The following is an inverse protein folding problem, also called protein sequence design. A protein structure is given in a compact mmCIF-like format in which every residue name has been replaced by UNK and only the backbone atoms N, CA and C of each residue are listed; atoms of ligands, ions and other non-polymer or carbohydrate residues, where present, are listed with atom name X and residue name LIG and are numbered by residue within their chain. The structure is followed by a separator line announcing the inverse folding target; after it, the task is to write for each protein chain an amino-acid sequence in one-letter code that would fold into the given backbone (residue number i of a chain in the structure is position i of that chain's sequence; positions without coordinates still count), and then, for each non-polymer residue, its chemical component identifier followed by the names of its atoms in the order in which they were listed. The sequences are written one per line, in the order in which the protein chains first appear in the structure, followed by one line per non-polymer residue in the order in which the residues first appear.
data_IF_960721917222
#
_entry.id   IF_960721917222
#
_cell.length_a   1.000
_cell.length_b   1.000
_cell.length_c   1.000
_cell.angle_alpha   90.00
_cell.angle_beta   90.00
_cell.angle_gamma   90.00
#
_symmetry.space_group_name_H-M   'P 1'
#
loop_
_entity.id
_entity.type
_entity.pdbx_description
1 polymer ?
#
# COMPACT_ATOMS: atom_id res chain seq x y z
N UNK A 1 17.22 -16.56 -32.15
CA UNK A 1 17.58 -16.97 -30.54
C UNK A 1 19.09 -16.78 -30.06
N UNK A 2 18.73 -15.13 -29.73
CA UNK A 2 20.36 -14.84 -29.17
C UNK A 2 20.37 -13.26 -28.34
N UNK A 3 19.35 -13.36 -28.01
CA UNK A 3 18.84 -11.36 -27.49
C UNK A 3 18.40 -11.78 -25.69
N UNK A 4 17.70 -12.25 -25.08
CA UNK A 4 17.49 -11.93 -23.86
C UNK A 4 18.46 -12.71 -22.09
N UNK A 5 19.22 -13.84 -23.02
CA UNK A 5 20.71 -14.55 -22.24
C UNK A 5 21.75 -13.84 -23.10
N UNK A 6 21.40 -12.59 -24.14
CA UNK A 6 23.21 -12.00 -24.53
C UNK A 6 22.80 -10.74 -23.91
N UNK A 7 21.83 -9.97 -23.20
CA UNK A 7 21.97 -8.97 -22.36
C UNK A 7 22.93 -9.24 -21.02
N UNK A 8 22.23 -10.28 -20.59
CA UNK A 8 22.83 -11.17 -18.84
C UNK A 8 24.13 -11.67 -19.16
N UNK A 9 24.44 -12.14 -20.73
CA UNK A 9 25.58 -12.91 -21.01
C UNK A 9 26.58 -13.06 -21.88
N UNK A 10 26.91 -11.58 -22.34
CA UNK A 10 27.78 -10.59 -23.30
C UNK A 10 28.64 -10.16 -23.40
N UNK A 11 29.23 -10.15 -22.01
CA UNK A 11 30.30 -8.93 -21.32
C UNK A 11 31.25 -10.08 -20.87
N UNK A 12 31.96 -10.64 -21.26
CA UNK A 12 32.93 -11.32 -20.98
C UNK A 12 32.24 -12.93 -20.28
N UNK A 13 33.16 -14.18 -20.60
CA UNK A 13 32.41 -15.58 -20.38
C UNK A 13 33.28 -15.75 -18.52
N UNK A 14 32.92 -14.99 -17.27
CA UNK A 14 33.15 -15.28 -16.05
C UNK A 14 31.74 -15.71 -15.80
N UNK A 15 32.12 -17.14 -15.51
CA UNK A 15 31.56 -18.25 -14.90
C UNK A 15 30.40 -17.35 -13.66
N UNK A 16 29.62 -17.17 -13.66
CA UNK A 16 28.51 -16.56 -13.14
C UNK A 16 28.28 -17.50 -11.45
N UNK A 17 28.38 -17.41 -10.47
CA UNK A 17 28.42 -18.09 -9.44
C UNK A 17 26.94 -18.14 -9.05
N UNK A 18 26.44 -19.25 -8.17
CA UNK A 18 25.16 -19.86 -7.88
C UNK A 18 24.44 -18.13 -7.01
N UNK A 19 25.57 -17.89 -6.45
CA UNK A 19 25.16 -16.21 -5.56
C UNK A 19 24.38 -15.16 -6.62
N UNK A 20 25.61 -15.08 -7.77
CA UNK A 20 25.07 -14.20 -8.54
C UNK A 20 23.80 -14.00 -9.29
N UNK A 21 23.64 -15.85 -9.78
CA UNK A 21 22.38 -16.06 -10.19
C UNK A 21 21.21 -15.70 -8.93
N UNK A 22 21.47 -16.34 -8.00
CA UNK A 22 19.86 -15.71 -6.94
C UNK A 22 19.60 -14.19 -6.97
N UNK A 23 20.97 -13.54 -6.98
CA UNK A 23 21.17 -12.11 -6.87
C UNK A 23 20.48 -11.64 -8.04
N UNK A 24 20.83 -11.76 -9.19
CA UNK A 24 20.11 -11.63 -10.54
C UNK A 24 18.23 -11.68 -10.84
N UNK A 25 17.92 -13.09 -10.29
CA UNK A 25 17.16 -13.58 -9.93
C UNK A 25 16.41 -12.31 -9.34
N UNK A 26 16.56 -11.90 -7.92
CA UNK A 26 15.40 -11.65 -7.08
C UNK A 26 15.53 -9.99 -7.86
N UNK A 27 16.46 -9.57 -8.35
CA UNK A 27 16.81 -8.26 -8.62
C UNK A 27 15.60 -7.86 -9.93
N UNK A 28 16.02 -8.80 -10.91
CA UNK A 28 15.36 -8.78 -12.17
C UNK A 28 13.39 -9.08 -11.58
N UNK A 29 13.16 -9.81 -10.84
CA UNK A 29 11.36 -10.01 -10.63
C UNK A 29 11.15 -9.04 -9.63
N UNK A 30 12.13 -8.11 -8.98
CA UNK A 30 11.45 -6.87 -7.82
C UNK A 30 11.14 -5.49 -9.00
N UNK A 31 11.35 -5.60 -10.12
CA UNK A 31 11.98 -5.01 -10.77
C UNK A 31 10.87 -4.95 -12.38
N UNK A 32 10.17 -6.54 -12.09
CA UNK A 32 9.91 -6.59 -13.63
C UNK A 32 8.72 -6.38 -13.51
N UNK A 33 8.11 -5.21 -14.69
CA UNK A 33 6.67 -4.98 -15.03
C UNK A 33 5.85 -5.65 -15.70
N UNK A 34 5.41 -6.23 -14.92
CA UNK A 34 4.19 -7.91 -15.12
C UNK A 34 2.92 -6.87 -15.85
N UNK A 35 2.42 -5.53 -15.83
CA UNK A 35 1.81 -5.34 -16.78
C UNK A 35 2.11 -4.82 -18.18
N UNK A 36 3.09 -4.32 -18.63
CA UNK A 36 2.94 -4.73 -20.38
C UNK A 36 3.76 -5.96 -20.82
N UNK A 37 4.48 -6.41 -19.91
CA UNK A 37 5.03 -7.76 -20.48
C UNK A 37 4.78 -8.54 -20.04
N UNK A 38 4.61 -10.50 -20.76
CA UNK A 38 4.76 -11.25 -20.59
C UNK A 38 6.00 -12.57 -20.51
N UNK A 39 6.40 -13.38 -19.73
CA UNK A 39 7.40 -14.30 -19.88
C UNK A 39 7.17 -15.15 -20.73
N UNK A 40 7.84 -15.14 -21.74
CA UNK A 40 7.76 -16.75 -22.98
C UNK A 40 8.83 -17.62 -22.97
N UNK A 41 8.63 -18.70 -22.07
CA UNK A 41 10.19 -19.47 -22.31
C UNK A 41 10.06 -19.93 -23.72
N UNK A 42 9.15 -20.03 -24.11
CA UNK A 42 9.56 -20.70 -25.95
C UNK A 42 10.64 -19.45 -26.57
N UNK A 43 10.11 -18.28 -26.25
CA UNK A 43 11.17 -17.12 -27.35
C UNK A 43 12.52 -16.88 -26.46
N UNK A 44 12.37 -17.50 -24.77
CA UNK A 44 13.47 -16.73 -23.61
C UNK A 44 13.45 -15.28 -23.90
N UNK A 45 11.87 -14.85 -24.36
CA UNK A 45 12.03 -12.83 -24.14
C UNK A 45 11.15 -13.11 -23.08
N UNK A 46 11.12 -11.27 -22.91
CA UNK A 46 9.59 -10.72 -22.58
C UNK A 46 9.25 -10.00 -23.91
N UNK A 47 8.12 -10.18 -23.37
CA UNK A 47 7.00 -9.92 -25.01
C UNK A 47 5.85 -9.24 -24.27
N UNK A 48 5.84 -7.99 -25.22
CA UNK A 48 4.76 -6.94 -25.22
C UNK A 48 3.50 -8.16 -25.01
N UNK A 49 2.80 -7.74 -23.82
CA UNK A 49 1.21 -8.35 -23.83
C UNK A 49 0.37 -8.19 -24.56
N UNK A 50 -0.19 -8.94 -25.54
CA UNK A 50 -1.71 -8.52 -26.11
C UNK A 50 -2.67 -8.01 -25.19
N UNK A 51 -2.60 -8.74 -24.06
CA UNK A 51 -4.21 -8.99 -23.48
C UNK A 51 -3.90 -8.13 -22.29
N UNK A 52 -5.01 -7.41 -21.63
CA UNK A 52 -4.94 -6.78 -20.60
C UNK A 52 -5.39 -7.05 -19.17
N UNK A 53 -6.29 -8.92 -19.37
CA UNK A 53 -7.05 -9.06 -18.59
C UNK A 53 -5.81 -9.78 -17.70
N UNK A 54 -4.87 -10.25 -17.58
CA UNK A 54 -4.20 -10.90 -16.41
C UNK A 54 -2.65 -9.92 -16.35
N UNK A 55 -2.87 -9.41 -14.57
CA UNK A 55 -1.41 -8.63 -14.11
C UNK A 55 -0.04 -9.31 -14.56
N UNK A 56 0.02 -10.90 -14.19
CA UNK A 56 0.96 -11.74 -14.70
C UNK A 56 0.70 -12.52 -15.39
N UNK A 57 1.94 -12.63 -16.59
CA UNK A 57 1.54 -13.79 -17.53
C UNK A 57 2.50 -14.48 -17.86
N UNK A 58 2.87 -15.37 -17.81
CA UNK A 58 3.55 -16.40 -18.14
C UNK A 58 3.56 -17.62 -19.00
N UNK A 59 3.72 -17.44 -19.94
CA UNK A 59 2.93 -18.45 -21.31
C UNK A 59 3.29 -19.92 -20.99
N UNK A 60 2.72 -21.18 -20.84
CA UNK A 60 3.20 -22.32 -21.17
C UNK A 60 3.71 -22.97 -22.49
N UNK A 61 5.19 -23.46 -22.32
CA UNK A 61 5.94 -23.77 -23.32
C UNK A 61 5.50 -24.59 -24.16
N UNK A 62 4.34 -25.37 -23.77
CA UNK A 62 3.74 -26.40 -24.73
C UNK A 62 2.55 -26.05 -25.53
N UNK A 63 1.83 -25.06 -24.94
CA UNK A 63 0.63 -24.08 -24.87
C UNK A 63 0.22 -23.08 -25.23
N UNK A 64 0.53 -22.38 -26.37
CA UNK A 64 0.85 -20.80 -26.66
C UNK A 64 -0.47 -20.23 -26.04
N UNK A 65 -1.66 -20.53 -25.96
CA UNK A 65 -3.10 -20.12 -25.68
C UNK A 65 -2.95 -19.86 -24.04
N UNK A 66 -2.20 -20.65 -23.26
CA UNK A 66 -2.49 -21.07 -21.46
C UNK A 66 -1.25 -20.25 -21.19
N UNK A 67 -2.03 -19.62 -20.24
CA UNK A 67 -1.09 -18.40 -18.94
C UNK A 67 -1.12 -19.76 -17.77
N UNK A 68 0.15 -19.93 -17.24
CA UNK A 68 0.64 -20.69 -16.18
C UNK A 68 0.50 -19.98 -14.77
N UNK A 69 0.29 -18.17 -14.87
CA UNK A 69 0.05 -17.51 -13.43
C UNK A 69 -0.99 -16.52 -13.74
N UNK A 70 -2.42 -17.46 -14.19
CA UNK A 70 -3.77 -17.10 -14.74
C UNK A 70 -4.37 -16.72 -13.11
N UNK A 71 -4.11 -17.68 -12.24
CA UNK A 71 -4.99 -17.48 -10.67
C UNK A 71 -4.14 -16.66 -9.90
N UNK A 72 -3.19 -15.72 -10.50
CA UNK A 72 -2.06 -15.05 -9.13
C UNK A 72 -2.82 -13.64 -9.42
N UNK A 73 -3.21 -13.25 -8.26
CA UNK A 73 -3.59 -12.03 -8.12
C UNK A 73 -2.43 -10.65 -7.79
N UNK A 74 -3.15 -9.87 -8.60
CA UNK A 74 -2.28 -8.22 -8.39
C UNK A 74 -1.52 -8.03 -6.57
N UNK A 75 -2.42 -8.21 -5.82
CA UNK A 75 -1.94 -8.59 -4.31
C UNK A 75 -0.89 -9.83 -4.27
N UNK A 76 -0.76 -10.61 -4.42
CA UNK A 76 -0.14 -11.62 -4.31
C UNK A 76 1.33 -11.27 -4.98
N UNK A 77 1.23 -10.94 -6.52
CA UNK A 77 2.84 -10.59 -7.36
C UNK A 77 3.30 -9.17 -6.76
N UNK A 78 2.78 -8.34 -5.93
CA UNK A 78 2.98 -7.19 -4.90
C UNK A 78 3.96 -7.72 -4.15
N UNK A 79 2.91 -8.60 -3.62
CA UNK A 79 4.12 -9.34 -1.88
C UNK A 79 5.09 -10.13 -2.82
N UNK A 80 5.50 -10.78 -3.76
CA UNK A 80 6.11 -11.56 -4.71
C UNK A 80 7.51 -10.26 -4.65
N UNK A 81 7.22 -9.45 -5.16
CA UNK A 81 7.97 -8.07 -5.59
C UNK A 81 8.93 -7.68 -4.21
N UNK A 82 7.88 -7.27 -3.20
CA UNK A 82 8.72 -6.79 -2.17
C UNK A 82 9.63 -8.14 -1.50
N UNK A 83 9.37 -9.38 -1.53
CA UNK A 83 10.08 -10.66 -0.86
C UNK A 83 11.22 -10.58 -1.83
N UNK A 84 11.31 -9.87 -3.28
CA UNK A 84 12.43 -10.48 -3.96
C UNK A 84 13.05 -9.36 -3.68
N UNK A 85 12.55 -7.69 -2.73
CA UNK A 85 13.60 -6.82 -2.89
C UNK A 85 14.22 -7.09 -1.82
N UNK A 86 13.19 -7.64 -0.70
CA UNK A 86 14.25 -7.96 1.04
C UNK A 86 15.23 -9.19 0.54
N UNK A 87 14.91 -10.32 0.00
CA UNK A 87 15.63 -10.78 -0.43
C UNK A 87 17.37 -10.32 -0.75
N UNK A 88 17.30 -9.71 -2.39
CA UNK A 88 18.20 -9.09 -2.05
C UNK A 88 19.16 -8.34 -1.10
N UNK A 89 18.50 -7.52 -0.04
CA UNK A 89 18.98 -6.93 0.75
C UNK A 89 20.18 -7.62 1.64
N UNK A 90 19.25 -8.98 2.23
CA UNK A 90 20.10 -10.01 2.72
C UNK A 90 21.17 -10.74 2.31
N UNK A 91 20.79 -10.65 1.02
CA UNK A 91 22.25 -11.37 -0.12
C UNK A 91 23.34 -10.09 0.06
N UNK A 92 22.77 -9.40 -0.07
CA UNK A 92 23.92 -7.51 -0.04
C UNK A 92 24.48 -7.53 1.27
N UNK A 93 23.73 -8.17 2.30
CA UNK A 93 24.29 -7.85 4.39
C UNK A 93 25.14 -9.17 4.02
N UNK A 94 24.69 -10.37 3.84
CA UNK A 94 25.47 -11.43 3.84
C UNK A 94 27.03 -11.56 3.35
N UNK A 95 27.39 -10.56 2.27
CA UNK A 95 28.68 -10.84 2.24
C UNK A 95 29.64 -10.02 3.54
N UNK A 96 29.01 -9.98 4.44
CA UNK A 96 29.68 -9.29 6.35
C UNK A 96 29.33 -10.29 6.70
N UNK A 97 30.41 -11.31 6.96
CA UNK A 97 30.30 -12.78 7.91
C UNK A 97 29.70 -12.24 8.98
N UNK A 98 28.54 -12.68 9.71
CA UNK A 98 28.41 -12.48 11.14
C UNK A 98 28.67 -13.65 11.74
N UNK A 99 29.80 -13.96 12.80
CA UNK A 99 29.99 -14.92 13.23
C UNK A 99 28.59 -14.93 14.14
N UNK A 100 28.30 -16.47 14.37
CA UNK A 100 26.96 -17.04 14.85
C UNK A 100 25.65 -16.61 14.55
N UNK A 101 25.51 -16.19 13.81
CA UNK A 101 24.13 -16.30 13.77
C UNK A 101 23.93 -16.60 11.25
N UNK A 102 22.33 -16.99 11.46
CA UNK A 102 22.03 -17.16 10.40
C UNK A 102 22.84 -15.99 8.71
N UNK A 103 23.32 -16.73 7.82
CA UNK A 103 22.91 -15.67 6.57
C UNK A 103 22.74 -16.68 5.63
N UNK A 104 22.67 -15.17 4.30
CA UNK A 104 22.68 -15.86 3.13
C UNK A 104 21.32 -16.40 2.74
N UNK A 105 21.68 -17.54 2.02
CA UNK A 105 20.23 -18.22 1.47
C UNK A 105 18.97 -18.96 3.01
N UNK A 106 20.35 -19.04 4.18
CA UNK A 106 19.54 -19.77 5.40
C UNK A 106 18.41 -18.60 5.88
N UNK A 107 19.06 -17.46 5.72
CA UNK A 107 17.79 -16.45 6.46
C UNK A 107 16.48 -15.83 5.16
N UNK A 108 17.04 -16.02 3.95
CA UNK A 108 15.40 -16.02 2.94
C UNK A 108 14.48 -17.38 3.45
N UNK A 109 15.39 -18.36 3.36
CA UNK A 109 14.65 -19.51 3.67
C UNK A 109 13.84 -19.81 5.10
N UNK A 110 14.06 -19.44 6.13
CA UNK A 110 14.10 -19.18 7.37
C UNK A 110 12.86 -18.58 8.12
N UNK A 111 12.55 -17.29 7.25
CA UNK A 111 11.46 -16.56 7.61
C UNK A 111 11.60 -16.08 8.68
N UNK A 112 11.36 -16.90 10.00
CA UNK A 112 11.78 -16.03 11.47
C UNK A 112 12.79 -15.48 12.21
N UNK A 113 13.87 -15.18 10.96
CA UNK A 113 15.31 -14.98 11.24
C UNK A 113 15.60 -13.33 11.40
N UNK A 114 14.71 -12.33 10.17
CA UNK A 114 14.64 -11.19 10.43
C UNK A 114 14.77 -10.45 11.23
N UNK A 115 14.51 -10.03 11.90
CA UNK A 115 14.00 -8.84 12.58
C UNK A 115 13.47 -7.61 12.24
N UNK A 116 12.33 -7.86 12.42
CA UNK A 116 11.57 -6.26 11.12
C UNK A 116 12.09 -4.99 12.49
N UNK A 117 12.62 -5.44 13.45
CA UNK A 117 12.95 -4.02 14.12
C UNK A 117 14.61 -3.71 13.54
N UNK A 118 15.32 -4.37 13.33
CA UNK A 118 16.81 -4.41 12.78
C UNK A 118 17.11 -4.24 11.84
N UNK A 119 16.62 -4.35 10.24
CA UNK A 119 17.16 -3.74 9.52
C UNK A 119 16.44 -2.76 9.43
N UNK A 120 17.12 -1.58 9.69
CA UNK A 120 16.55 0.28 9.74
C UNK A 120 16.67 0.57 7.77
N UNK A 121 15.84 -0.51 7.47
CA UNK A 121 15.39 0.22 6.53
C UNK A 121 14.10 0.57 7.25
N UNK A 122 13.99 1.60 7.64
CA UNK A 122 13.13 2.76 8.00
C UNK A 122 12.08 1.85 6.93
N UNK A 123 10.97 1.33 6.25
CA UNK A 123 10.78 0.37 5.54
C UNK A 123 10.69 2.04 4.20
N UNK A 124 11.54 2.20 3.50
CA UNK A 124 11.32 2.89 2.33
C UNK A 124 10.31 1.86 1.42
N UNK A 125 9.14 1.53 1.82
CA UNK A 125 8.16 1.92 1.63
C UNK A 125 8.22 2.69 0.87
N UNK A 126 8.75 2.65 -0.63
CA UNK A 126 8.33 4.38 -1.34
C UNK A 126 6.98 5.28 -1.37
N UNK A 127 6.79 5.35 -0.05
CA UNK A 127 5.58 5.81 0.72
C UNK A 127 4.34 5.66 0.44
N UNK A 128 4.49 4.34 -0.06
CA UNK A 128 2.88 3.63 -0.64
C UNK A 128 1.96 3.79 0.20
N UNK A 129 1.49 4.99 0.07
CA UNK A 129 -0.06 5.38 0.51
C UNK A 129 -0.53 3.98 0.75
N UNK A 130 -0.58 3.32 1.67
CA UNK A 130 -1.38 2.12 1.47
C UNK A 130 -2.62 2.27 1.01
N UNK A 131 -3.59 2.04 -0.18
CA UNK A 131 -4.55 2.51 -0.90
C UNK A 131 -4.71 0.90 -0.45
N UNK A 132 -6.29 1.25 0.04
CA UNK A 132 -7.08 0.05 0.30
C UNK A 132 -8.16 0.20 -0.69
N UNK A 133 -8.77 -0.31 -1.60
CA UNK A 133 -9.97 -0.18 -2.45
C UNK A 133 -10.74 -1.42 -2.03
N UNK A 134 -11.85 -0.94 -1.56
CA UNK A 134 -13.01 -2.08 -1.24
C UNK A 134 -14.23 -2.18 -2.37
N UNK A 135 -14.29 -2.76 -2.64
CA UNK A 135 -15.08 -3.41 -4.41
C UNK A 135 -16.44 -4.06 -3.75
N UNK A 136 -17.78 -3.60 -4.33
CA UNK A 136 -18.49 -4.29 -4.15
C UNK A 136 -19.87 -4.16 -4.85
N UNK A 137 -20.68 -5.06 -5.82
CA UNK A 137 -22.02 -4.26 -6.16
C UNK A 137 -23.41 -3.99 -5.53
N UNK A 138 -23.48 -2.83 -5.90
CA UNK A 138 -25.10 -2.09 -5.23
C UNK A 138 -25.63 -2.38 -6.24
N UNK A 139 -27.13 -2.03 -5.94
CA UNK A 139 -27.96 -1.64 -6.93
C UNK A 139 -28.19 -0.15 -7.34
N UNK A 140 -28.53 0.03 -8.73
CA UNK A 140 -28.38 1.28 -9.42
C UNK A 140 -28.80 2.48 -8.24
N UNK A 141 -27.87 3.19 -8.20
CA UNK A 141 -28.21 4.31 -6.71
C UNK A 141 -27.28 5.74 -7.65
N UNK A 142 -27.80 6.79 -6.89
CA UNK A 142 -27.21 7.93 -7.95
C UNK A 142 -25.56 8.34 -6.72
N UNK A 143 -24.88 8.39 -7.64
CA UNK A 143 -23.61 8.71 -7.10
C UNK A 143 -23.53 9.41 -5.57
N UNK A 144 -24.18 10.47 -5.70
CA UNK A 144 -23.98 11.51 -4.69
C UNK A 144 -25.13 10.78 -3.68
N UNK A 145 -25.85 9.97 -3.91
CA UNK A 145 -26.92 9.43 -2.63
C UNK A 145 -26.10 8.23 -1.85
N UNK A 146 -25.38 7.41 -2.90
CA UNK A 146 -24.40 6.84 -2.47
C UNK A 146 -23.49 7.26 -1.17
N UNK A 147 -22.57 8.22 -1.68
CA UNK A 147 -21.67 9.32 -1.23
C UNK A 147 -22.40 9.81 -0.14
N UNK A 148 -23.40 10.02 -0.27
CA UNK A 148 -24.20 10.59 1.24
C UNK A 148 -24.29 9.46 2.53
N UNK A 149 -24.92 8.06 1.81
CA UNK A 149 -24.59 6.82 2.44
C UNK A 149 -23.39 6.23 2.81
N UNK A 150 -22.37 6.34 2.79
CA UNK A 150 -21.28 5.83 2.67
C UNK A 150 -20.87 7.66 3.77
N UNK A 151 -20.85 8.19 4.12
CA UNK A 151 -20.43 9.26 4.69
C UNK A 151 -21.57 9.27 5.86
N UNK A 152 -22.61 8.97 5.55
CA UNK A 152 -23.63 8.81 7.25
C UNK A 152 -22.95 7.62 7.89
N UNK A 153 -22.87 6.32 7.05
CA UNK A 153 -22.32 5.18 7.90
C UNK A 153 -20.94 5.34 8.63
N UNK A 154 -19.64 5.90 7.74
CA UNK A 154 -18.72 6.76 8.58
C UNK A 154 -18.76 7.58 9.52
N UNK A 155 -19.45 8.25 10.06
CA UNK A 155 -20.10 9.78 10.58
C UNK A 155 -21.00 9.02 11.62
N UNK A 156 -21.90 8.50 11.28
CA UNK A 156 -22.99 8.29 12.70
C UNK A 156 -22.98 7.39 13.03
N UNK A 157 -22.78 5.70 12.29
CA UNK A 157 -22.41 4.63 12.57
C UNK A 157 -20.84 4.59 13.49
N UNK A 158 -19.91 4.73 12.37
CA UNK A 158 -18.55 4.56 13.13
C UNK A 158 -17.57 5.52 13.73
N UNK A 159 -18.10 6.89 13.94
CA UNK A 159 -18.21 8.22 14.92
C UNK A 159 -16.78 8.29 14.30
N UNK A 160 -16.74 8.43 12.68
CA UNK A 160 -15.28 9.21 12.08
C UNK A 160 -15.63 10.49 12.13
N UNK A 161 -14.87 12.08 12.82
CA UNK A 161 -15.12 12.96 12.32
C UNK A 161 -14.56 13.43 10.61
N UNK A 162 -15.00 13.97 10.32
CA UNK A 162 -14.66 14.80 9.19
C UNK A 162 -14.11 16.21 9.11
N UNK A 163 -12.92 16.13 8.59
CA UNK A 163 -12.21 17.10 8.54
C UNK A 163 -11.78 17.60 7.58
N UNK A 164 -11.30 18.90 7.65
CA UNK A 164 -10.95 20.00 6.22
C UNK A 164 -9.71 19.89 5.90
N UNK A 165 -9.12 19.19 5.41
CA UNK A 165 -7.58 18.85 4.86
C UNK A 165 -6.70 20.67 4.72
N UNK A 166 -7.37 21.40 4.36
CA UNK A 166 -6.98 22.99 4.23
C UNK A 166 -6.60 23.58 5.87
N UNK A 167 -6.97 22.67 7.00
CA UNK A 167 -6.42 23.15 8.41
C UNK A 167 -5.33 22.23 8.76
N UNK A 168 -4.95 21.15 8.60
CA UNK A 168 -4.00 20.39 8.81
C UNK A 168 -2.89 20.35 7.86
N UNK A 169 -2.93 21.01 6.75
CA UNK A 169 -1.75 21.30 5.71
C UNK A 169 -1.14 22.98 6.52
N UNK A 170 -1.51 23.96 6.97
CA UNK A 170 -1.21 24.63 7.89
C UNK A 170 -0.72 24.83 9.52
N UNK A 171 -1.21 23.61 9.40
CA UNK A 171 -0.53 23.35 11.31
C UNK A 171 0.65 21.88 11.51
N UNK A 172 1.64 22.09 10.45
CA UNK A 172 2.87 21.94 9.97
C UNK A 172 3.51 23.08 10.66
N UNK A 173 3.99 22.78 11.75
CA UNK A 173 5.74 23.81 12.44
C UNK A 173 6.42 24.20 11.44
N UNK A 174 6.17 25.37 10.79
CA UNK A 174 7.26 25.73 9.88
C UNK A 174 8.91 25.35 11.36
N UNK A 175 9.49 24.12 10.40
CA UNK A 175 10.78 23.69 11.04
C UNK A 175 11.53 24.83 11.77
N UNK A 176 11.53 24.96 12.65
CA UNK A 176 12.29 26.14 13.59
C UNK A 176 13.63 26.30 12.71
N UNK A 177 13.79 27.35 12.21
CA UNK A 177 14.70 28.26 11.16
C UNK A 177 15.77 28.01 12.03
N UNK A 178 16.69 26.84 11.92
CA UNK A 178 17.85 27.13 12.74
C UNK A 178 18.58 28.82 12.69
N UNK A 179 18.70 29.54 13.34
CA UNK A 179 19.27 30.79 13.45
C UNK A 179 20.69 30.65 13.53
N UNK A 180 21.52 30.23 12.62
CA UNK A 180 22.68 30.43 13.00
C UNK A 180 22.82 31.48 13.28
N UNK A 181 23.38 31.46 14.44
CA UNK A 181 24.34 32.62 15.05
C UNK A 181 25.98 32.38 14.46
N UNK A 182 26.74 33.33 14.69
CA UNK A 182 27.75 33.74 13.90
C UNK A 182 29.09 32.73 14.48
N UNK A 183 28.56 32.54 16.10
CA UNK A 183 29.86 31.72 16.80
C UNK A 183 29.94 30.08 16.65
N UNK A 184 29.18 29.33 15.73
CA UNK A 184 29.54 27.71 15.64
C UNK A 184 30.40 27.42 14.33
N UNK A 185 30.63 28.65 13.46
CA UNK A 185 31.64 28.61 12.61
C UNK A 185 32.93 28.58 12.62
N UNK A 186 33.45 29.01 13.58
CA UNK A 186 35.36 28.47 14.29
C UNK A 186 35.41 27.72 14.66
N UNK A 187 34.88 26.47 15.33
CA UNK A 187 35.12 25.28 15.19
C UNK A 187 35.43 24.10 14.60
N UNK A 188 34.22 24.29 13.39
CA UNK A 188 34.74 23.40 12.38
C UNK A 188 35.56 23.23 11.20
N UNK A 189 36.44 24.34 11.35
CA UNK A 189 37.47 24.76 10.18
C UNK A 189 38.66 24.03 10.58
N UNK A 190 38.48 23.12 12.06
CA UNK A 190 40.08 22.56 11.76
C UNK A 190 40.12 20.78 11.77
N UNK A 191 39.28 20.43 11.20
CA UNK A 191 38.51 18.70 11.15
C UNK A 191 38.97 18.58 9.77
N UNK A 192 39.30 19.47 9.16
CA UNK A 192 39.42 18.86 7.00
C UNK A 192 40.73 18.93 6.35
N UNK A 193 41.80 19.39 7.08
CA UNK A 193 42.86 19.30 6.68
C UNK A 193 43.83 17.72 6.55
N UNK A 194 42.64 17.04 5.55
CA UNK A 194 43.72 15.73 4.96
C UNK A 194 43.39 15.14 3.88
N UNK A 195 43.65 15.12 2.95
CA UNK A 195 42.93 13.96 1.80
C UNK A 195 42.45 14.88 0.75
N UNK A 196 42.71 15.99 -0.32
CA UNK A 196 43.22 15.66 -1.46
C UNK A 196 42.39 14.70 -2.19
N UNK A 197 41.73 16.56 -3.17
CA UNK A 197 41.65 16.18 -4.44
C UNK A 197 41.35 14.78 -5.62
N UNK A 198 40.35 15.97 -6.62
CA UNK A 198 39.39 16.34 -8.20
C UNK A 198 38.47 15.33 -7.93
N UNK A 199 37.58 16.15 -8.92
CA UNK A 199 37.23 16.96 -9.91
C UNK A 199 35.83 17.66 -9.62
N UNK A 200 35.10 18.10 -10.08
CA UNK A 200 35.48 19.45 -10.99
C UNK A 200 34.06 19.30 -12.07
N UNK A 201 33.21 20.25 -11.91
CA UNK A 201 32.41 20.48 -12.77
C UNK A 201 31.10 19.54 -13.77
N UNK A 202 30.00 19.50 -13.47
CA UNK A 202 29.41 19.57 -14.43
C UNK A 202 27.96 20.49 -13.94
N UNK A 203 27.09 21.45 -14.51
CA UNK A 203 26.27 22.23 -14.12
C UNK A 203 25.19 22.05 -15.07
N UNK A 204 24.08 21.47 -15.30
CA UNK A 204 23.27 20.67 -15.86
C UNK A 204 21.75 20.87 -14.61
N UNK A 205 21.15 22.29 -14.68
CA UNK A 205 19.63 22.36 -14.06
C UNK A 205 18.92 22.64 -15.41
N UNK A 206 18.24 21.11 -15.09
CA UNK A 206 17.53 20.41 -15.45
C UNK A 206 15.87 20.70 -14.68
N UNK A 207 15.36 21.45 -14.74
CA UNK A 207 14.06 21.77 -13.68
C UNK A 207 13.11 21.04 -14.90
N UNK A 208 12.74 19.85 -13.63
CA UNK A 208 11.56 19.18 -14.41
C UNK A 208 10.09 19.84 -13.97
N UNK A 209 10.18 20.55 -15.06
CA UNK A 209 8.09 20.74 -14.99
C UNK A 209 7.57 19.53 -14.83
N UNK A 210 6.63 19.69 -14.26
CA UNK A 210 5.86 18.50 -13.67
C UNK A 210 5.00 18.86 -14.92
N UNK A 211 4.64 17.07 -15.57
CA UNK A 211 3.49 17.05 -17.05
C UNK A 211 1.99 17.46 -16.09
N UNK A 212 2.17 18.48 -16.82
CA UNK A 212 -0.13 18.73 -17.02
C UNK A 212 -0.19 17.57 -17.93
N UNK A 213 -1.39 16.69 -17.34
CA UNK A 213 -3.06 16.08 -17.63
C UNK A 213 -2.90 14.33 -17.00
N UNK A 214 -3.44 14.88 -15.92
CA UNK A 214 -4.69 13.98 -15.94
C UNK A 214 -5.35 15.19 -14.96
N UNK A 215 -6.46 15.31 -15.25
CA UNK A 215 -7.74 16.23 -14.56
C UNK A 215 -8.06 15.19 -13.35
N UNK A 216 -7.50 15.81 -11.66
CA UNK A 216 -7.59 15.10 -10.54
C UNK A 216 -9.21 15.50 -10.24
N UNK A 217 -9.99 13.93 -10.63
CA UNK A 217 -11.23 13.54 -10.30
C UNK A 217 -11.85 14.58 -8.66
N UNK A 218 -13.07 14.93 -8.67
CA UNK A 218 -13.54 15.31 -7.49
C UNK A 218 -12.94 14.77 -5.62
N UNK A 219 -13.37 16.20 -5.02
CA UNK A 219 -13.00 16.69 -3.21
C UNK A 219 -12.96 15.16 -2.63
N UNK A 220 -11.19 14.48 -2.71
CA UNK A 220 -11.24 13.70 -1.22
C UNK A 220 -11.71 13.60 0.04
N UNK A 221 -12.34 12.99 0.49
CA UNK A 221 -12.90 13.33 1.69
C UNK A 221 -12.23 12.74 2.94
N UNK A 222 -11.80 13.63 3.70
CA UNK A 222 -10.75 13.22 4.81
C UNK A 222 -11.64 12.97 6.09
N UNK A 223 -11.22 12.38 7.22
CA UNK A 223 -11.72 11.72 8.33
C UNK A 223 -10.72 12.07 9.26
N UNK A 224 -10.87 12.15 10.46
CA UNK A 224 -10.41 11.46 11.74
C UNK A 224 -10.94 10.92 12.75
N UNK A 225 -10.12 9.66 12.82
CA UNK A 225 -10.90 8.62 13.32
C UNK A 225 -10.13 8.76 15.14
N UNK A 226 -10.95 8.55 15.73
CA UNK A 226 -10.67 8.83 17.24
C UNK A 226 -11.55 7.36 18.41
N UNK A 227 -11.87 6.44 17.73
CA UNK A 227 -12.36 5.30 18.48
C UNK A 227 -11.86 4.12 17.67
N UNK A 228 -11.84 2.99 18.34
CA UNK A 228 -11.72 1.72 17.70
C UNK A 228 -13.00 1.44 17.45
N UNK A 229 -13.90 2.14 16.60
CA UNK A 229 -15.84 1.66 17.07
C UNK A 229 -15.40 -0.09 15.97
N UNK A 230 -14.51 0.05 15.29
CA UNK A 230 -14.38 -1.98 14.48
C UNK A 230 -14.01 -2.85 15.02
N UNK A 231 -13.33 -2.38 16.47
CA UNK A 231 -13.15 -3.94 17.45
C UNK A 231 -13.97 -4.18 18.73
N UNK A 232 -14.13 -5.36 18.95
CA UNK A 232 -15.45 -6.01 20.02
C UNK A 232 -16.59 -5.70 19.78
N UNK A 233 -17.09 -4.95 18.84
CA UNK A 233 -18.82 -5.21 18.30
C UNK A 233 -19.31 -6.06 19.22
N UNK A 234 -18.91 -7.05 18.27
CA UNK A 234 -19.47 -8.46 18.51
C UNK A 234 -20.30 -8.41 20.28
N UNK A 235 -19.45 -8.25 21.48
CA UNK A 235 -19.60 -8.36 22.39
C UNK A 235 -20.98 -7.54 22.91
N UNK A 236 -21.19 -6.10 22.74
CA UNK A 236 -21.79 -5.08 22.37
C UNK A 236 -23.20 -5.58 21.37
N UNK A 237 -22.91 -6.35 20.36
CA UNK A 237 -24.65 -6.43 19.66
C UNK A 237 -25.54 -7.25 19.91
N UNK A 238 -24.66 -8.20 20.96
CA UNK A 238 -25.68 -9.57 21.81
C UNK A 238 -26.78 -8.72 22.85
N UNK A 239 -25.56 -7.74 23.64
CA UNK A 239 -26.55 -6.74 24.59
C UNK A 239 -27.54 -5.96 23.93
N UNK A 240 -27.59 -5.21 22.90
CA UNK A 240 -28.39 -4.11 22.11
C UNK A 240 -28.78 -5.04 21.69
N UNK A 241 -29.42 -6.20 20.69
CA UNK A 241 -30.21 -7.10 20.18
C UNK A 241 -31.27 -7.31 21.28
N UNK A 242 -30.75 -7.94 22.87
CA UNK A 242 -31.96 -8.16 23.57
C UNK A 242 -32.35 -6.80 24.14
N UNK A 243 -32.35 -5.75 24.10
CA UNK A 243 -32.47 -4.10 24.76
C UNK A 243 -33.60 -3.90 24.00
N UNK A 244 -32.81 -3.76 22.28
CA UNK A 244 -34.12 -2.78 21.48
C UNK A 244 -34.09 -3.83 20.24
N UNK A 245 -35.50 -4.88 20.21
CA UNK A 245 -35.41 -5.59 19.04
C UNK A 245 -36.16 -5.13 18.15
N UNK A 246 -37.06 -4.13 18.25
CA UNK A 246 -37.52 -3.71 17.10
C UNK A 246 -37.19 -2.33 16.23
N UNK A 247 -35.78 -1.90 16.79
CA UNK A 247 -34.51 -1.10 16.17
C UNK A 247 -34.04 -1.35 14.50
N UNK A 248 -33.89 -0.17 13.96
CA UNK A 248 -33.59 -0.44 12.33
C UNK A 248 -32.23 -1.07 12.50
N UNK A 249 -31.23 -1.84 11.57
CA UNK A 249 -30.17 -2.41 11.47
C UNK A 249 -29.50 -1.42 11.87
N UNK A 250 -29.51 -0.09 11.34
CA UNK A 250 -29.08 1.34 11.23
C UNK A 250 -28.60 1.79 12.31
N UNK A 251 -29.31 2.05 13.38
CA UNK A 251 -29.78 2.71 14.65
C UNK A 251 -29.09 1.58 15.72
N UNK A 252 -29.17 0.07 15.27
CA UNK A 252 -28.66 -0.87 16.64
C UNK A 252 -27.30 -0.80 16.02
N UNK A 253 -26.75 -0.72 14.90
CA UNK A 253 -24.99 -0.57 14.94
C UNK A 253 -24.61 0.78 15.63
N UNK A 254 -25.73 2.11 14.93
CA UNK A 254 -24.88 3.40 16.03
C UNK A 254 -25.15 3.32 17.73
N UNK A 255 -25.74 2.71 18.32
CA UNK A 255 -26.32 2.45 19.97
C UNK A 255 -24.49 1.71 20.11
N UNK A 256 -24.38 0.60 18.84
CA UNK A 256 -23.11 -0.30 19.49
C UNK A 256 -21.75 0.63 19.57
N UNK A 257 -21.64 1.40 18.31
CA UNK A 257 -20.24 2.12 18.23
C UNK A 257 -20.47 3.64 19.69
N UNK A 258 -22.14 3.97 19.68
CA UNK A 258 -22.06 4.60 21.16
C UNK A 258 -21.22 3.98 22.42
N UNK A 259 -21.96 2.70 22.46
CA UNK A 259 -21.63 2.02 24.07
C UNK A 259 -19.97 1.95 23.45
N UNK A 260 -19.04 1.65 22.55
CA UNK A 260 -18.13 1.44 22.48
C UNK A 260 -17.08 2.71 22.62
N UNK A 261 -17.79 3.95 22.36
CA UNK A 261 -17.19 5.48 22.85
C UNK A 261 -17.07 5.62 24.23
N UNK A 262 -17.62 5.15 24.56
CA UNK A 262 -18.29 5.24 26.22
C UNK A 262 -17.31 4.64 26.77
N UNK A 263 -16.20 3.44 26.21
CA UNK A 263 -14.92 2.48 26.81
C UNK A 263 -13.75 2.94 26.58
N UNK A 264 -13.16 3.10 27.72
CA UNK A 264 -11.58 3.97 27.72
C UNK A 264 -10.88 3.06 26.95
N UNK A 265 -11.19 2.22 27.22
CA UNK A 265 -9.93 1.41 26.34
C UNK A 265 -10.32 1.07 24.69
N UNK A 266 -11.36 1.75 24.30
CA UNK A 266 -11.77 2.24 22.73
C UNK A 266 -11.18 3.00 22.26
N UNK A 267 -10.07 4.28 23.12
CA UNK A 267 -9.99 5.50 22.63
C UNK A 267 -8.92 4.99 21.71
N UNK A 268 -8.41 5.89 21.11
CA UNK A 268 -7.09 5.77 19.94
C UNK A 268 -5.77 7.14 21.09
N UNK A 269 -4.84 6.54 21.73
CA UNK A 269 -4.05 7.54 21.89
C UNK A 269 -3.81 8.57 21.19
N UNK A 270 -3.45 8.29 19.76
CA UNK A 270 -3.10 9.31 18.84
C UNK A 270 -4.04 8.66 17.36
N UNK A 271 -4.87 9.67 17.03
CA UNK A 271 -6.19 9.67 15.88
C UNK A 271 -5.47 8.98 14.47
N UNK A 272 -6.50 8.46 13.64
CA UNK A 272 -5.94 7.74 12.49
C UNK A 272 -6.89 8.96 11.42
N UNK A 273 -5.56 9.25 10.69
CA UNK A 273 -6.26 10.05 9.82
C UNK A 273 -5.88 9.60 8.62
N UNK A 274 -7.38 9.38 7.68
CA UNK A 274 -8.13 8.74 6.39
C UNK A 274 -8.33 9.63 5.46
N UNK A 275 -7.25 9.43 4.03
CA UNK A 275 -8.82 10.06 2.70
C UNK A 275 -9.39 9.00 2.07
N UNK A 276 -10.77 9.03 1.92
CA UNK A 276 -11.41 8.16 0.84
C UNK A 276 -11.82 8.87 -0.30
N UNK A 277 -11.93 7.75 -0.88
CA UNK A 277 -11.86 8.22 -2.77
C UNK A 277 -13.21 7.57 -2.99
N UNK A 278 -14.63 7.93 -3.29
CA UNK A 278 -15.54 6.75 -3.82
C UNK A 278 -15.96 7.08 -5.17
N UNK A 279 -16.27 5.96 -5.85
CA UNK A 279 -16.34 5.54 -7.55
C UNK A 279 -17.56 5.01 -7.45
N UNK A 280 -18.49 5.04 -8.89
CA UNK A 280 -19.84 4.71 -9.00
C UNK A 280 -19.16 4.04 -10.41
N UNK A 281 -18.87 2.83 -10.68
CA UNK A 281 -18.73 2.54 -12.18
C UNK A 281 -20.50 1.53 -12.42
N UNK A 282 -20.62 1.65 -13.60
CA UNK A 282 -21.74 0.82 -14.36
C UNK A 282 -21.05 -0.59 -14.64
N UNK A 283 -21.71 -1.84 -13.82
CA UNK A 283 -21.74 -3.00 -14.71
C UNK A 283 -22.13 -2.89 -16.31
N UNK A 284 -20.95 -3.67 -16.73
CA UNK A 284 -21.57 -3.78 -18.35
C UNK A 284 -22.25 -4.67 -18.65
N UNK A 285 -22.05 -6.12 -17.80
CA UNK A 285 -22.85 -6.95 -17.73
C UNK A 285 -24.43 -7.06 -17.17
N UNK A 286 -24.24 -6.07 -15.92
CA UNK A 286 -26.26 -5.45 -15.58
C UNK A 286 -26.68 -4.77 -15.60
N UNK A 287 -27.48 -3.70 -16.81
CA UNK A 287 -27.87 -2.06 -16.41
C UNK A 287 -28.29 -1.57 -15.19
N UNK A 288 -28.51 -2.25 -14.17
CA UNK A 288 -29.33 -2.46 -12.66
C UNK A 288 -28.15 -2.44 -11.86
N UNK A 289 -27.08 -2.46 -11.86
CA UNK A 289 -26.09 -2.65 -11.03
C UNK A 289 -24.60 -2.00 -11.13
N UNK A 290 -24.66 -1.14 -9.98
CA UNK A 290 -23.43 -0.37 -10.17
C UNK A 290 -22.51 -1.59 -9.26
N UNK A 291 -21.21 -1.44 -9.56
CA UNK A 291 -19.40 -1.25 -9.18
C UNK A 291 -19.42 -0.07 -8.18
N UNK A 292 -19.38 -0.31 -6.73
CA UNK A 292 -19.18 0.23 -6.23
C UNK A 292 -17.47 0.12 -5.76
N UNK A 293 -16.70 1.40 -6.00
CA UNK A 293 -15.26 1.14 -5.33
C UNK A 293 -14.92 2.90 -4.25
N UNK A 294 -14.70 1.85 -3.34
CA UNK A 294 -14.02 2.72 -2.11
C UNK A 294 -12.33 2.83 -1.84
N UNK A 295 -11.91 3.87 -2.04
CA UNK A 295 -10.33 3.66 -2.07
C UNK A 295 -9.67 4.80 -0.74
N UNK A 296 -9.78 3.66 0.46
CA UNK A 296 -8.95 4.63 1.42
C UNK A 296 -7.40 4.76 1.60
N UNK A 297 -6.80 5.77 2.08
CA UNK A 297 -5.27 6.20 2.12
C UNK A 297 -4.78 6.65 3.34
N UNK A 298 -4.25 6.11 3.62
CA UNK A 298 -3.81 6.24 5.23
C UNK A 298 -3.17 7.62 5.52
N UNK A 299 -2.98 8.52 6.39
CA UNK A 299 -2.26 10.05 6.49
C UNK A 299 -0.95 10.00 6.85
N UNK A 300 -0.87 8.97 7.92
CA UNK A 300 0.26 8.93 8.59
C UNK A 300 1.20 7.66 9.19
N UNK A 301 2.28 7.57 9.70
CA UNK A 301 3.40 6.53 9.45
C UNK A 301 2.93 5.43 10.56
N UNK A 302 2.65 5.69 11.46
CA UNK A 302 2.60 5.08 12.78
C UNK A 302 1.91 3.98 13.24
N UNK A 303 0.92 3.87 12.89
CA UNK A 303 -0.42 3.01 13.39
C UNK A 303 -0.65 1.86 12.02
N UNK A 304 0.76 1.10 11.52
CA UNK A 304 -0.03 0.11 10.27
C UNK A 304 -0.79 -1.27 10.58
N UNK A 305 -0.63 -1.33 11.90
CA UNK A 305 -1.39 -2.81 12.36
C UNK A 305 -3.09 -2.23 12.29
N UNK A 306 -3.23 -1.22 13.26
CA UNK A 306 -4.69 -0.41 13.67
C UNK A 306 -5.53 -0.28 12.45
N UNK A 307 -4.45 0.06 11.33
CA UNK A 307 -5.12 0.30 9.89
C UNK A 307 -5.70 -1.04 9.44
N UNK A 308 -5.09 -1.79 9.26
CA UNK A 308 -4.70 -2.91 8.35
C UNK A 308 -6.33 -3.59 8.89
N UNK A 309 -6.37 -3.74 10.50
CA UNK A 309 -7.46 -3.95 11.22
C UNK A 309 -8.92 -3.21 10.71
N UNK A 310 -8.84 -1.70 10.39
CA UNK A 310 -10.22 -1.30 10.06
C UNK A 310 -9.83 -1.29 8.59
N UNK A 311 -9.28 -1.43 7.79
CA UNK A 311 -9.95 -1.61 6.54
C UNK A 311 -10.05 -3.18 6.32
N UNK A 312 -9.95 -4.16 6.83
CA UNK A 312 -9.93 -5.44 6.68
C UNK A 312 -12.19 -5.28 7.29
N UNK A 313 -12.21 -4.34 8.80
CA UNK A 313 -12.91 -4.54 8.60
C UNK A 313 -14.35 -3.85 8.24
N UNK A 314 -13.86 -2.74 7.44
CA UNK A 314 -14.49 -2.06 6.67
C UNK A 314 -14.93 -2.79 5.04
N UNK A 315 -13.89 -3.53 4.85
CA UNK A 315 -14.00 -4.76 3.61
C UNK A 315 -15.27 -5.30 3.56
N UNK A 316 -15.39 -5.82 5.07
CA UNK A 316 -16.77 -7.26 5.16
C UNK A 316 -17.65 -6.50 5.99
N UNK A 317 -17.20 -5.03 6.65
CA UNK A 317 -18.61 -4.04 7.19
C UNK A 317 -19.46 -3.36 6.12
N UNK A 318 -19.02 -2.19 4.93
CA UNK A 318 -19.51 -1.81 4.30
C UNK A 318 -20.70 -2.21 3.74
N UNK A 319 -20.42 -3.78 2.35
CA UNK A 319 -21.34 -4.01 1.66
C UNK A 319 -22.40 -4.63 2.36
N UNK A 320 -22.33 -5.26 3.50
CA UNK A 320 -23.61 -5.57 4.49
C UNK A 320 -24.05 -4.56 4.73
N UNK A 321 -23.56 -3.39 5.17
CA UNK A 321 -24.61 -2.12 4.97
C UNK A 321 -25.62 -1.96 4.01
N UNK A 322 -25.18 -2.09 2.63
CA UNK A 322 -25.42 -1.79 1.50
C UNK A 322 -26.94 -2.80 1.75
N UNK A 323 -26.31 -4.33 1.76
CA UNK A 323 -27.28 -5.64 1.13
C UNK A 323 -28.56 -5.81 2.36
N UNK A 324 -27.89 -5.01 3.39
CA UNK A 324 -29.63 -5.42 4.66
C UNK A 324 -30.40 -4.42 4.45
N UNK A 325 -30.66 -3.24 3.91
CA UNK A 325 -31.61 -2.80 3.40
C UNK A 325 -32.66 -3.02 2.82
N UNK A 326 -33.81 -2.85 3.39
CA UNK A 326 -35.17 -3.19 2.81
C UNK A 326 -35.08 -2.51 1.39
N UNK A 327 -35.61 -3.18 0.45
CA UNK A 327 -35.61 -3.07 -0.79
C UNK A 327 -36.92 -1.68 -0.85
N UNK A 328 -37.01 -0.13 -0.65
CA UNK A 328 -37.60 0.84 -0.36
C UNK A 328 -38.65 0.99 -1.71
#
# INVERSE_FOLDING_TARGET
MRSILNVLFKSHSKAINVQQLLHNFFKFYSTFNATQHELSPWTGKLELKTSTTNLFSISDPFEHDHNLTSHISQTNWLKFQEECSLAIQILDESGKKRQNKSWGLSLILTRKSLPQKNFVHEPHYHQSQSMNTIEFVVNQIDEEEFQLHVESILKDILLFEQINYEMISKKRPASPSVELTPNTLAEQLDETLSAKRRRTDDDDGYISTPTTDISYSKEKIYFQVNYRTWQDRRKHKRSIENEHKDISTFEREKLISYKLKDDKDHHLEKPIYLSMDIKLVPLIDDSNKNKAQIRFEFQTNQQHQLFVDLTHFLTLYLPKMFTNQPAH
#
